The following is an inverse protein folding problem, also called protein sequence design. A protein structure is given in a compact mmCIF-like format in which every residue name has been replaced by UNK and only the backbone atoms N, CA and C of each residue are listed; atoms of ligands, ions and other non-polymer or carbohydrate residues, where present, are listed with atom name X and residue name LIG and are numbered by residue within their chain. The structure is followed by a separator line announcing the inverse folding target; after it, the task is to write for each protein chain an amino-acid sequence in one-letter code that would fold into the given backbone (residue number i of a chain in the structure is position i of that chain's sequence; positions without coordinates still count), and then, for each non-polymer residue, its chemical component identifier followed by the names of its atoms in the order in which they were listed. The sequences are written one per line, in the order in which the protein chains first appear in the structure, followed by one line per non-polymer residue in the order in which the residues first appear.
data_IF_557189935671
#
_entry.id   IF_557189935671
#
_cell.length_a   1.000
_cell.length_b   1.000
_cell.length_c   1.000
_cell.angle_alpha   90.00
_cell.angle_beta   90.00
_cell.angle_gamma   90.00
#
_symmetry.space_group_name_H-M   'P 1'
#
loop_
_entity.id
_entity.type
_entity.pdbx_description
1 polymer ?
#
# COMPACT_ATOMS: atom_id res chain seq x y z
N UNK A 1 0.11 -8.35 -4.57
CA UNK A 1 1.84 -8.99 -4.34
C UNK A 1 2.43 -9.43 -5.86
N UNK A 2 3.38 -9.58 -5.85
CA UNK A 2 4.38 -10.46 -7.13
C UNK A 2 4.49 -11.71 -7.03
N UNK A 3 4.19 -12.60 -7.78
CA UNK A 3 5.27 -13.91 -7.68
C UNK A 3 5.52 -14.42 -8.59
N UNK A 4 6.29 -15.60 -8.87
CA UNK A 4 6.94 -15.94 -9.90
C UNK A 4 6.40 -16.46 -11.23
N UNK A 5 5.00 -17.24 -10.68
CA UNK A 5 3.98 -17.98 -11.79
C UNK A 5 2.80 -17.93 -11.31
N UNK A 6 2.02 -16.80 -11.52
CA UNK A 6 0.50 -16.69 -10.97
C UNK A 6 -0.64 -18.16 -11.01
N UNK A 7 -0.04 -18.49 -12.07
CA UNK A 7 -1.30 -19.82 -12.46
C UNK A 7 -0.47 -20.97 -11.22
N UNK A 8 0.80 -21.63 -11.01
CA UNK A 8 1.19 -22.41 -10.35
C UNK A 8 1.05 -21.55 -8.34
N UNK A 9 0.63 -20.16 -8.41
CA UNK A 9 0.37 -19.85 -7.25
C UNK A 9 -1.05 -20.28 -6.91
N UNK A 10 -2.33 -19.48 -7.58
CA UNK A 10 -3.37 -20.08 -7.89
C UNK A 10 -3.61 -21.46 -7.24
N UNK A 11 -3.63 -22.62 -7.88
CA UNK A 11 -3.30 -24.14 -8.16
C UNK A 11 -2.90 -24.16 -6.43
N UNK A 12 -2.16 -23.45 -6.33
CA UNK A 12 -1.52 -23.81 -4.55
C UNK A 12 -2.57 -23.61 -3.47
N UNK A 13 -2.76 -22.40 -3.61
CA UNK A 13 -4.02 -21.49 -3.05
C UNK A 13 -5.24 -22.06 -3.17
N UNK A 14 -5.71 -22.58 -4.04
CA UNK A 14 -6.77 -23.35 -4.61
C UNK A 14 -7.07 -24.49 -4.01
N UNK A 15 -6.05 -25.27 -3.82
CA UNK A 15 -5.73 -26.82 -2.90
C UNK A 15 -6.03 -26.31 -1.99
N UNK A 16 -5.38 -25.08 -1.05
CA UNK A 16 -5.13 -24.96 0.51
C UNK A 16 -6.83 -24.82 0.14
N UNK A 17 -7.47 -24.45 -0.28
CA UNK A 17 -8.70 -24.06 0.02
C UNK A 17 -9.28 -22.13 0.41
N UNK A 18 -8.61 -21.42 -0.42
CA UNK A 18 -8.69 -19.97 -0.37
C UNK A 18 -9.98 -20.27 -1.71
N UNK A 19 -10.10 -18.74 -1.48
CA UNK A 19 -11.59 -18.30 -2.12
C UNK A 19 -10.95 -17.20 -3.11
N UNK A 20 -11.66 -16.96 -4.54
CA UNK A 20 -10.61 -15.77 -5.26
C UNK A 20 -12.58 -15.17 -5.66
N UNK A 21 -12.12 -13.89 -6.92
CA UNK A 21 -13.18 -13.32 -7.04
C UNK A 21 -13.18 -13.85 -8.41
N UNK A 22 -12.64 -14.66 -9.12
CA UNK A 22 -12.80 -14.96 -10.64
C UNK A 22 -11.70 -16.33 -10.93
N UNK A 23 -12.53 -17.36 -11.06
CA UNK A 23 -11.90 -18.67 -11.56
C UNK A 23 -10.68 -18.41 -13.00
N UNK A 24 -9.86 -18.60 -12.08
CA UNK A 24 -8.31 -18.71 -13.34
C UNK A 24 -8.47 -20.13 -14.01
N UNK A 25 -9.25 -20.08 -14.79
CA UNK A 25 -9.24 -21.04 -15.88
C UNK A 25 -8.47 -20.69 -17.47
N UNK A 26 -8.59 -19.46 -17.36
CA UNK A 26 -8.47 -18.58 -19.15
C UNK A 26 -7.39 -17.96 -19.41
N UNK A 27 -6.67 -17.79 -17.97
CA UNK A 27 -4.99 -16.99 -18.88
C UNK A 27 -5.40 -15.64 -18.30
N UNK A 28 -6.46 -15.11 -17.92
CA UNK A 28 -6.76 -13.37 -17.13
C UNK A 28 -5.85 -13.11 -15.76
N UNK A 29 -4.64 -12.99 -15.97
CA UNK A 29 -4.03 -12.50 -14.88
C UNK A 29 -4.21 -10.62 -14.71
N UNK A 30 -4.34 -9.93 -13.53
CA UNK A 30 -3.98 -11.15 -12.09
C UNK A 30 -5.16 -11.89 -11.14
N UNK A 31 -4.79 -12.46 -10.37
CA UNK A 31 -6.09 -12.86 -9.96
C UNK A 31 -5.81 -12.31 -8.45
N UNK A 32 -7.15 -12.15 -7.73
CA UNK A 32 -7.48 -11.80 -6.39
C UNK A 32 -7.74 -13.13 -5.35
N UNK A 33 -7.48 -13.19 -4.18
CA UNK A 33 -7.79 -14.06 -3.41
C UNK A 33 -8.16 -13.63 -2.26
N UNK A 34 -8.95 -14.15 -1.48
CA UNK A 34 -9.76 -13.77 -0.47
C UNK A 34 -8.65 -14.63 0.47
N UNK A 35 -8.26 -13.79 1.63
CA UNK A 35 -7.46 -14.72 2.68
C UNK A 35 -8.37 -14.96 4.23
N UNK A 36 -7.62 -15.85 4.88
CA UNK A 36 -9.20 -16.15 5.91
C UNK A 36 -9.84 -15.19 6.80
N UNK A 37 -9.46 -13.84 7.19
CA UNK A 37 -10.23 -12.81 7.42
C UNK A 37 -10.73 -11.64 6.64
N UNK A 38 -10.50 -12.17 5.44
CA UNK A 38 -11.83 -11.43 4.76
C UNK A 38 -10.92 -10.76 3.58
N UNK A 39 -9.69 -10.24 3.93
CA UNK A 39 -9.14 -8.93 2.70
C UNK A 39 -8.27 -9.78 1.35
N UNK A 40 -8.83 -8.89 0.68
CA UNK A 40 -8.33 -9.03 -1.02
C UNK A 40 -7.01 -9.21 -1.02
N UNK A 41 -6.20 -9.98 -1.87
CA UNK A 41 -5.07 -9.77 -2.09
C UNK A 41 -5.02 -10.20 -3.54
N UNK A 42 -4.43 -8.92 -4.24
CA UNK A 42 -4.11 -9.63 -6.21
C UNK A 42 -2.63 -10.04 -5.86
N UNK A 43 -2.75 -10.97 -6.81
CA UNK A 43 -1.15 -11.85 -7.05
C UNK A 43 -1.59 -11.74 -8.83
N UNK A 44 0.14 -10.92 -8.83
CA UNK A 44 0.19 -10.62 -10.32
C UNK A 44 1.91 -11.18 -10.64
N UNK A 45 2.29 -11.59 -11.93
CA UNK A 45 3.36 -12.18 -11.70
C UNK A 45 4.27 -10.87 -12.15
N UNK A 46 5.15 -11.68 -11.82
CA UNK A 46 6.89 -10.57 -11.63
C UNK A 46 7.37 -10.08 -13.39
N UNK A 47 7.58 -9.17 -13.37
CA UNK A 47 8.22 -9.08 -15.14
C UNK A 47 9.52 -9.66 -15.35
N UNK A 48 9.61 -10.82 -16.14
CA UNK A 48 10.64 -11.42 -16.77
C UNK A 48 10.88 -10.92 -18.03
N UNK A 49 12.38 -10.48 -18.23
CA UNK A 49 12.29 -9.67 -19.43
C UNK A 49 13.01 -10.85 -20.42
N UNK A 50 13.00 -12.12 -19.71
CA UNK A 50 13.03 -13.47 -20.37
C UNK A 50 11.52 -13.88 -20.05
N UNK A 51 10.74 -14.50 -20.60
CA UNK A 51 9.97 -16.06 -20.46
C UNK A 51 10.55 -17.07 -20.56
N UNK A 52 11.75 -17.40 -19.69
CA UNK A 52 12.44 -18.65 -19.61
C UNK A 52 11.15 -19.07 -18.74
N UNK A 53 10.40 -20.32 -18.68
CA UNK A 53 9.72 -21.34 -18.10
C UNK A 53 10.65 -22.05 -16.89
N UNK A 54 12.12 -21.63 -17.06
CA UNK A 54 12.68 -22.55 -16.34
C UNK A 54 12.86 -22.09 -14.68
N UNK A 55 12.10 -22.81 -13.54
CA UNK A 55 12.25 -23.70 -12.31
C UNK A 55 12.98 -22.55 -11.48
N UNK A 56 12.35 -20.64 -11.64
CA UNK A 56 11.87 -20.58 -10.11
C UNK A 56 11.64 -20.78 -8.98
N UNK A 57 12.34 -21.46 -8.06
CA UNK A 57 12.00 -22.07 -6.76
C UNK A 57 10.72 -20.98 -6.17
N UNK A 58 9.60 -22.23 -5.81
CA UNK A 58 8.27 -21.81 -5.54
C UNK A 58 8.59 -20.78 -3.88
N UNK A 59 8.52 -19.90 -4.35
CA UNK A 59 8.99 -18.63 -3.09
C UNK A 59 8.79 -17.43 -3.09
N UNK A 60 9.79 -16.85 -4.18
CA UNK A 60 10.02 -15.75 -4.63
C UNK A 60 8.53 -14.71 -4.36
N UNK A 61 7.98 -14.31 -3.46
CA UNK A 61 6.85 -13.48 -2.72
C UNK A 61 7.50 -11.80 -2.88
N UNK A 62 6.88 -10.88 -3.49
CA UNK A 62 7.04 -9.78 -2.81
C UNK A 62 5.87 -8.69 -2.59
N UNK A 63 6.13 -8.22 -1.63
CA UNK A 63 5.00 -7.39 -1.63
C UNK A 63 4.57 -5.83 -1.74
N UNK A 64 4.07 -5.73 -3.47
CA UNK A 64 4.49 -4.79 -3.94
C UNK A 64 3.71 -3.68 -3.26
N UNK A 65 2.26 -3.43 -2.97
CA UNK A 65 1.20 -2.95 -3.23
C UNK A 65 0.63 -3.02 -1.98
N UNK A 66 0.39 -2.14 -1.27
CA UNK A 66 -0.78 -1.20 -0.12
C UNK A 66 -1.79 -1.07 -0.57
N UNK A 67 -3.37 -1.38 -0.56
CA UNK A 67 -4.26 -0.56 -1.00
C UNK A 67 -5.56 0.03 -0.29
N UNK A 68 -5.31 1.57 -0.55
CA UNK A 68 -6.25 2.37 0.77
C UNK A 68 -7.40 2.97 -0.42
N UNK A 69 -9.04 2.60 -0.28
CA UNK A 69 -9.70 3.53 -0.84
C UNK A 69 -9.99 5.10 -0.64
N UNK A 70 -10.17 5.54 -1.27
CA UNK A 70 -10.28 7.26 -0.97
C UNK A 70 -11.42 8.01 -1.76
N UNK A 71 -12.31 8.64 -0.91
CA UNK A 71 -13.17 9.86 -1.12
C UNK A 71 -12.68 10.92 -2.07
N UNK A 72 -11.67 11.20 -1.99
CA UNK A 72 -11.29 12.10 -3.07
C UNK A 72 -9.61 11.97 -3.24
N UNK A 73 -9.42 11.83 -4.74
CA UNK A 73 -7.98 11.35 -4.82
C UNK A 73 -6.90 12.25 -5.25
N UNK A 74 -7.33 13.94 -5.10
CA UNK A 74 -6.53 14.95 -5.36
C UNK A 74 -6.02 15.63 -3.66
N UNK A 75 -7.29 15.12 -2.91
CA UNK A 75 -6.70 15.25 -1.65
C UNK A 75 -5.99 14.60 -0.87
N UNK A 76 -6.15 13.14 -1.02
CA UNK A 76 -5.31 12.27 -0.74
C UNK A 76 -4.06 12.12 -1.08
N UNK A 77 -4.31 12.21 -2.35
CA UNK A 77 -2.50 12.27 -3.24
C UNK A 77 -1.53 13.52 -3.04
N UNK A 78 -2.58 15.16 -2.39
CA UNK A 78 -1.32 15.70 -1.95
C UNK A 78 -1.15 15.16 -1.18
N UNK A 79 -1.73 14.81 0.29
CA UNK A 79 -1.50 14.39 1.27
C UNK A 79 -0.17 13.69 1.71
N UNK A 80 -0.27 12.21 1.02
CA UNK A 80 1.01 11.88 0.76
C UNK A 80 2.36 12.46 0.12
N UNK A 81 1.87 13.00 -1.12
CA UNK A 81 3.15 13.84 -2.06
C UNK A 81 4.04 14.78 -1.37
N UNK A 82 3.03 15.83 -0.55
CA UNK A 82 3.37 17.14 0.07
C UNK A 82 3.72 17.11 1.43
N UNK A 83 2.78 16.35 2.13
CA UNK A 83 3.41 16.15 3.14
C UNK A 83 3.76 14.93 3.89
N UNK A 84 3.72 14.02 3.52
CA UNK A 84 4.64 12.60 3.80
C UNK A 84 6.05 12.53 2.73
N UNK A 85 5.73 13.19 1.48
CA UNK A 85 7.42 13.12 0.69
C UNK A 85 7.23 11.88 -0.35
N UNK A 86 6.10 11.41 -0.27
CA UNK A 86 5.92 10.48 -1.25
C UNK A 86 5.78 11.18 -2.57
N UNK A 87 6.52 10.36 -3.92
CA UNK A 87 5.74 11.06 -5.03
C UNK A 87 4.53 9.80 -6.09
N UNK A 88 3.88 10.53 -6.70
CA UNK A 88 3.18 9.94 -7.82
C UNK A 88 4.16 9.26 -8.73
N UNK A 89 3.82 7.78 -9.00
CA UNK A 89 4.58 6.87 -9.81
C UNK A 89 4.10 6.89 -10.84
N UNK A 90 2.44 6.22 -10.53
CA UNK A 90 2.01 6.10 -12.06
C UNK A 90 0.34 5.89 -11.28
N UNK A 91 -0.26 6.49 -12.66
CA UNK A 91 -1.84 6.30 -12.57
C UNK A 91 -2.08 5.53 -13.58
N UNK A 92 -3.53 4.65 -12.72
CA UNK A 92 -3.88 3.63 -13.44
C UNK A 92 -5.66 3.92 -13.99
N UNK A 93 -5.94 3.88 -14.87
CA UNK A 93 -7.04 3.30 -15.07
C UNK A 93 -7.88 2.73 -15.23
N UNK A 94 -9.64 2.67 -14.63
CA UNK A 94 -10.20 1.58 -14.88
C UNK A 94 -10.35 0.87 -16.73
N UNK A 95 -10.88 -0.24 -16.70
CA UNK A 95 -11.65 -0.31 -18.09
C UNK A 95 -12.52 0.70 -18.54
N UNK A 96 -12.94 0.91 -17.51
CA UNK A 96 -14.61 1.26 -17.58
C UNK A 96 -14.34 2.89 -17.20
N UNK A 97 -13.23 3.25 -16.82
CA UNK A 97 -13.29 5.25 -16.44
C UNK A 97 -13.59 5.18 -15.23
N UNK A 98 -14.27 4.52 -14.63
CA UNK A 98 -15.24 5.30 -13.03
C UNK A 98 -14.06 4.76 -11.70
N UNK A 99 -12.77 3.99 -12.16
CA UNK A 99 -12.04 4.25 -11.32
C UNK A 99 -10.75 4.32 -11.25
N UNK A 100 -9.84 5.00 -10.59
CA UNK A 100 -8.32 5.46 -10.82
C UNK A 100 -7.52 4.59 -9.62
N UNK A 101 -6.50 4.64 -10.39
CA UNK A 101 -5.33 3.95 -9.09
C UNK A 101 -4.57 4.76 -8.84
N UNK A 102 -4.10 5.52 -7.72
CA UNK A 102 -2.67 6.09 -7.68
C UNK A 102 -1.71 5.57 -7.35
N UNK A 103 -0.40 5.01 -7.99
CA UNK A 103 0.55 4.49 -7.56
C UNK A 103 1.81 5.53 -6.92
N UNK A 104 1.92 5.89 -5.15
CA UNK A 104 2.78 6.41 -4.93
C UNK A 104 4.05 5.53 -3.78
N UNK A 105 4.84 5.94 -3.49
CA UNK A 105 6.11 5.66 -2.83
C UNK A 105 7.40 6.68 -3.01
N UNK A 106 8.07 6.16 -2.07
CA UNK A 106 9.02 7.25 -1.55
C UNK A 106 10.20 7.12 -2.84
N UNK A 107 10.97 7.97 -2.74
CA UNK A 107 12.32 7.99 -3.81
C UNK A 107 12.77 6.92 -3.69
N UNK A 108 13.47 6.25 -4.81
CA UNK A 108 14.12 5.32 -4.41
C UNK A 108 16.05 6.09 -4.72
N UNK A 109 16.84 5.29 -5.12
CA UNK A 109 18.44 5.63 -5.31
C UNK A 109 18.36 6.15 -6.85
N UNK A 110 17.17 5.42 -7.44
CA UNK A 110 16.80 5.30 -8.88
C UNK A 110 15.86 6.26 -8.87
N UNK A 111 15.70 7.28 -9.55
CA UNK A 111 14.07 7.95 -10.30
C UNK A 111 13.55 6.70 -10.79
N UNK A 112 12.15 7.04 -10.36
CA UNK A 112 10.77 6.34 -11.31
C UNK A 112 11.03 7.46 -12.69
N UNK A 113 11.56 6.31 -13.87
CA UNK A 113 11.56 7.20 -15.64
C UNK A 113 10.20 6.55 -16.20
N UNK A 114 9.19 5.84 -15.42
CA UNK A 114 8.00 5.30 -15.99
C UNK A 114 7.91 4.27 -17.01
N UNK A 115 9.06 3.78 -17.13
CA UNK A 115 9.21 2.42 -17.53
C UNK A 115 9.72 1.31 -16.94
N UNK A 116 9.86 1.35 -15.80
CA UNK A 116 10.36 0.18 -14.72
C UNK A 116 9.24 -0.79 -14.33
N UNK A 117 9.69 -1.78 -13.98
CA UNK A 117 8.65 -2.90 -13.87
C UNK A 117 8.29 -3.17 -12.54
N UNK A 118 6.95 -2.53 -12.25
CA UNK A 118 6.30 -2.07 -10.86
C UNK A 118 6.27 -3.53 -10.18
N UNK A 119 6.00 -4.56 -10.76
CA UNK A 119 6.21 -5.89 -9.40
C UNK A 119 7.75 -6.07 -8.96
N UNK A 120 8.95 -4.98 -9.59
CA UNK A 120 10.01 -5.03 -8.87
C UNK A 120 10.42 -4.19 -7.93
N UNK A 121 9.13 -3.51 -7.23
CA UNK A 121 8.84 -2.07 -6.47
C UNK A 121 7.90 -2.74 -5.39
N UNK A 122 8.56 -2.39 -4.46
CA UNK A 122 8.15 -3.22 -3.21
C UNK A 122 7.48 -1.68 -2.33
N UNK A 123 6.75 -2.23 -1.57
CA UNK A 123 6.19 -1.20 -0.23
C UNK A 123 5.16 0.38 -1.26
N UNK A 124 4.74 0.12 -2.18
CA UNK A 124 3.81 1.28 -3.08
C UNK A 124 2.48 1.14 -2.40
N UNK A 125 2.02 2.78 -1.80
CA UNK A 125 0.86 2.99 -1.65
C UNK A 125 0.06 2.96 -2.36
N UNK A 126 -1.32 2.16 -2.91
CA UNK A 126 -2.32 2.35 -3.89
C UNK A 126 -3.31 3.26 -3.80
N UNK A 127 -3.74 4.04 -3.95
CA UNK A 127 -5.07 4.73 -3.23
C UNK A 127 -5.72 4.89 -4.79
N UNK A 128 -7.11 4.27 -4.23
CA UNK A 128 -7.87 3.61 -5.27
C UNK A 128 -9.20 4.74 -4.91
N UNK A 129 -9.47 5.14 -5.85
CA UNK A 129 -10.48 6.28 -5.99
C UNK A 129 -12.23 5.64 -7.08
N UNK A 130 -12.94 6.08 -6.61
CA UNK A 130 -14.23 5.35 -7.83
C UNK A 130 -14.92 6.81 -7.35
N UNK A 131 -15.32 7.22 -8.65
CA UNK A 131 -16.54 8.28 -9.21
C UNK A 131 -17.80 7.61 -9.82
N UNK A 132 -18.43 8.64 -9.98
CA UNK A 132 -19.91 8.40 -11.03
C UNK A 132 -20.88 7.76 -9.95
N UNK A 133 -21.56 6.95 -10.46
CA UNK A 133 -22.92 6.41 -9.86
C UNK A 133 -22.30 5.42 -8.64
N UNK A 134 -20.93 4.71 -8.75
CA UNK A 134 -19.91 3.96 -8.04
C UNK A 134 -19.07 5.03 -6.81
N UNK A 135 -19.22 6.13 -6.90
CA UNK A 135 -18.87 6.86 -5.71
C UNK A 135 -18.50 6.38 -4.45
N UNK A 136 -17.30 6.24 -4.18
CA UNK A 136 -17.42 5.90 -2.58
C UNK A 136 -17.12 6.95 -1.71
N UNK A 137 -18.30 7.21 -1.24
CA UNK A 137 -18.56 8.24 0.15
C UNK A 137 -18.37 8.31 1.44
N UNK A 138 -17.70 7.02 1.72
CA UNK A 138 -17.13 6.74 2.81
C UNK A 138 -16.52 4.93 2.67
N UNK A 139 -15.18 5.41 3.57
CA UNK A 139 -14.61 4.31 3.92
C UNK A 139 -14.41 3.70 5.16
N UNK A 140 -13.97 2.57 5.07
CA UNK A 140 -13.96 1.70 6.45
C UNK A 140 -12.44 2.06 6.95
N UNK A 141 -11.96 2.44 7.85
CA UNK A 141 -10.24 2.67 7.84
C UNK A 141 -9.57 1.69 8.93
N UNK A 142 -10.50 0.97 9.47
CA UNK A 142 -9.61 -0.59 10.06
C UNK A 142 -9.89 -0.65 11.69
N UNK A 143 -9.96 0.79 12.28
CA UNK A 143 -9.67 1.03 13.71
C UNK A 143 -11.04 1.69 14.22
N UNK A 144 -12.07 1.41 13.49
CA UNK A 144 -13.76 1.92 13.81
C UNK A 144 -14.26 0.19 13.61
N UNK A 145 -15.48 -0.08 14.23
CA UNK A 145 -16.35 -1.21 14.23
C UNK A 145 -16.76 -1.76 12.79
N UNK A 146 -16.41 -2.51 12.32
CA UNK A 146 -15.67 -4.15 12.79
C UNK A 146 -14.05 -3.15 12.25
N UNK A 147 -13.26 -3.80 13.77
CA UNK A 147 -11.99 -3.95 13.09
C UNK A 147 -11.47 -4.55 12.74
N UNK A 148 -9.47 -4.08 12.01
CA UNK A 148 -9.28 -4.51 10.47
C UNK A 148 -8.11 -4.13 10.41
N UNK A 149 -7.64 -3.65 9.47
CA UNK A 149 -6.51 -2.82 9.08
C UNK A 149 -5.67 -1.75 9.54
N UNK A 150 -4.62 -1.93 10.48
CA UNK A 150 -4.38 -1.28 11.63
C UNK A 150 -3.88 0.27 11.18
N UNK A 151 -2.96 0.21 10.78
CA UNK A 151 -2.06 1.57 10.22
C UNK A 151 -0.91 1.00 8.74
N UNK A 152 -0.98 2.19 8.14
CA UNK A 152 0.25 1.98 7.12
C UNK A 152 1.70 3.08 8.29
N UNK A 153 2.69 2.38 8.14
CA UNK A 153 3.71 2.48 9.10
C UNK A 153 4.97 3.41 8.30
N UNK A 154 5.34 4.52 8.87
CA UNK A 154 6.77 5.25 8.08
C UNK A 154 7.70 5.64 8.53
N UNK A 155 8.80 5.32 8.08
CA UNK A 155 9.83 5.64 8.96
C UNK A 155 10.56 6.63 8.59
N UNK A 156 10.94 7.78 9.76
CA UNK A 156 11.32 8.95 9.50
C UNK A 156 12.77 9.11 10.24
N UNK A 157 14.15 9.81 9.62
CA UNK A 157 15.42 9.79 10.10
C UNK A 157 15.57 10.62 11.21
N UNK A 158 14.34 11.48 11.52
CA UNK A 158 14.57 11.98 13.06
C UNK A 158 13.11 12.30 13.35
N UNK A 159 12.58 11.64 14.26
CA UNK A 159 11.23 12.00 14.52
C UNK A 159 10.43 13.02 15.20
N UNK A 160 11.71 13.40 15.87
CA UNK A 160 10.87 15.25 16.40
C UNK A 160 10.78 16.12 15.46
N UNK A 161 12.43 15.99 14.58
CA UNK A 161 12.57 17.12 13.65
C UNK A 161 10.86 16.89 12.64
N UNK A 162 10.75 15.95 12.74
CA UNK A 162 9.63 15.41 11.21
C UNK A 162 8.54 15.66 11.98
N UNK A 163 8.11 15.63 13.26
CA UNK A 163 6.97 15.90 14.02
C UNK A 163 6.41 17.62 14.13
N UNK A 164 7.93 18.08 14.25
CA UNK A 164 8.31 19.31 14.33
C UNK A 164 7.35 20.29 13.25
N UNK A 165 7.81 19.72 12.16
CA UNK A 165 7.52 19.91 10.20
C UNK A 165 5.99 19.84 10.05
N UNK A 166 5.46 18.53 10.51
CA UNK A 166 4.06 17.95 10.39
C UNK A 166 3.12 19.34 11.61
N UNK A 167 3.44 19.55 12.48
CA UNK A 167 2.65 20.52 13.33
C UNK A 167 2.45 22.01 12.58
N UNK A 168 2.92 22.47 12.11
CA UNK A 168 2.92 23.09 11.55
C UNK A 168 1.85 23.06 9.93
N UNK A 169 1.44 21.77 9.39
CA UNK A 169 0.98 21.76 7.98
C UNK A 169 -0.56 21.40 8.79
N UNK A 170 -1.38 21.82 9.61
CA UNK A 170 -2.69 21.78 10.28
C UNK A 170 -2.99 20.24 9.68
N UNK A 171 -2.49 19.10 10.18
CA UNK A 171 -2.76 18.03 9.65
C UNK A 171 -3.68 17.76 10.69
N UNK A 172 -4.02 16.39 10.92
CA UNK A 172 -5.08 15.26 12.14
C UNK A 172 -4.09 14.83 12.74
N UNK A 173 -3.72 15.01 14.14
CA UNK A 173 -2.86 13.90 14.89
C UNK A 173 -4.40 13.01 15.80
N UNK A 174 -3.67 11.64 15.87
CA UNK A 174 -4.12 11.16 16.37
C UNK A 174 -3.79 10.72 17.77
N UNK A 175 -2.42 10.65 18.00
CA UNK A 175 -1.37 10.70 18.77
C UNK A 175 -0.22 11.82 18.66
N UNK A 176 0.21 12.24 19.56
CA UNK A 176 1.60 13.01 19.43
C UNK A 176 2.95 12.00 20.21
N UNK A 177 4.11 12.75 19.91
CA UNK A 177 5.07 12.20 20.81
C UNK A 177 4.56 12.62 22.24
N UNK A 178 4.40 14.13 22.38
CA UNK A 178 4.16 14.46 23.92
C UNK A 178 3.15 13.83 24.42
N UNK A 179 1.98 12.80 23.83
CA UNK A 179 0.84 12.11 24.39
C UNK A 179 1.55 10.96 24.89
N UNK A 180 0.45 10.81 25.95
CA UNK A 180 0.66 9.30 26.82
C UNK A 180 2.37 8.89 27.03
N UNK A 181 2.41 7.92 27.51
CA UNK A 181 4.12 7.49 27.73
C UNK A 181 4.82 6.92 27.23
N UNK A 182 4.50 6.96 26.04
CA UNK A 182 5.26 6.08 24.59
C UNK A 182 5.87 7.01 23.64
N UNK A 183 6.80 7.44 24.05
CA UNK A 183 7.51 8.95 23.68
C UNK A 183 8.13 8.73 21.90
N UNK A 184 8.06 7.32 21.74
CA UNK A 184 9.25 6.61 20.42
C UNK A 184 8.32 6.42 19.44
N UNK A 185 6.73 6.55 18.92
CA UNK A 185 5.78 6.95 18.11
C UNK A 185 4.61 8.24 17.96
N UNK A 186 4.30 8.11 16.66
CA UNK A 186 3.55 9.16 16.51
C UNK A 186 2.38 8.68 15.81
N UNK A 187 1.38 9.50 15.63
CA UNK A 187 -0.24 8.74 14.64
C UNK A 187 -0.67 9.70 14.05
N UNK A 188 -0.67 10.25 12.80
CA UNK A 188 -1.41 11.02 11.82
C UNK A 188 -2.43 10.28 11.98
N UNK A 189 -3.64 11.07 11.19
CA UNK A 189 -4.74 10.57 10.60
C UNK A 189 -4.61 11.37 9.08
N UNK A 190 -4.88 10.25 7.81
CA UNK A 190 -4.91 10.61 6.44
C UNK A 190 -6.43 11.31 6.23
N UNK A 191 -6.29 12.06 5.12
CA UNK A 191 -7.92 12.33 5.01
C UNK A 191 -9.14 11.96 4.98
N UNK A 192 -8.73 10.02 4.95
CA UNK A 192 -10.31 9.78 5.01
C UNK A 192 -9.97 8.71 6.17
N UNK A 193 -8.90 9.54 7.06
CA UNK A 193 -8.83 8.64 8.77
C UNK A 193 -7.88 7.20 8.99
N UNK A 194 -7.49 6.92 7.60
CA UNK A 194 -6.52 5.89 7.92
C UNK A 194 -5.42 6.53 8.89
N UNK A 195 -4.74 5.89 9.77
CA UNK A 195 -3.80 5.59 10.70
C UNK A 195 -2.48 5.86 10.08
N UNK A 196 -1.64 6.55 10.08
CA UNK A 196 -0.29 6.67 9.66
C UNK A 196 0.99 6.97 10.86
N UNK A 197 1.18 6.05 11.31
CA UNK A 197 2.45 5.83 12.03
C UNK A 197 3.77 6.47 11.38
N UNK A 198 4.94 6.94 12.47
CA UNK A 198 5.64 7.94 12.61
C UNK A 198 6.39 6.99 13.37
N UNK A 199 7.84 6.34 12.44
CA UNK A 199 9.02 5.74 13.38
C UNK A 199 9.98 6.12 13.14
N UNK A 200 10.96 6.36 14.18
CA UNK A 200 12.53 6.61 13.99
C UNK A 200 12.98 5.47 13.35
N UNK A 201 13.93 5.69 12.66
CA UNK A 201 14.82 5.16 11.71
C UNK A 201 15.93 4.55 12.94
N UNK A 202 16.06 3.43 12.98
CA UNK A 202 16.80 2.46 14.01
C UNK A 202 18.50 2.89 13.74
N UNK A 203 18.77 2.73 12.02
CA UNK A 203 19.80 3.13 11.57
C UNK A 203 20.52 4.36 12.16
N UNK A 204 19.91 5.50 12.37
CA UNK A 204 20.50 6.91 13.26
C UNK A 204 20.48 6.64 14.84
N UNK A 205 19.69 5.76 15.44
CA UNK A 205 20.04 5.51 16.97
C UNK A 205 20.68 5.16 17.50
N UNK A 206 20.55 3.43 16.28
CA UNK A 206 20.87 2.14 17.36
C UNK A 206 20.10 1.97 17.97
N UNK A 207 19.08 2.25 17.86
CA UNK A 207 17.81 1.70 19.27
C UNK A 207 16.50 1.22 18.57
N UNK A 208 15.87 -0.06 18.82
CA UNK A 208 14.77 -0.93 18.31
C UNK A 208 13.50 -0.26 18.61
N UNK A 209 13.17 0.10 17.85
CA UNK A 209 11.22 0.85 18.05
C UNK A 209 10.50 -0.15 18.87
N UNK A 210 10.46 -1.21 18.16
CA UNK A 210 9.55 -2.47 18.89
C UNK A 210 10.52 -3.72 19.84
#
# INVERSE_FOLDING_TARGET
MSVANVQSTYQTLAKAGYKFQQDVSSGNEPVIALDPDGYWICITEKGSPNKSTASSPPGSFSVNQYALRVTDATRSVRYYTENLGMKLIKTLDSQNGNSKTFLLGYPSTSPFTGTEDLSRREGLLALIWQGGEDAISKVHNGNDQPQGFGHLCVTVDNIDAACARLEGLNLVWKKRLTDGKMKNVAFLLDPDNYWIELVQNEGFTGKANF
#
